data_IF_764582506402
#
_entry.id   IF_764582506402
#
_cell.length_a   1.000
_cell.length_b   1.000
_cell.length_c   1.000
_cell.angle_alpha   90.00
_cell.angle_beta   90.00
_cell.angle_gamma   90.00
#
_symmetry.space_group_name_H-M   'P 1'
#
loop_
_entity.id
_entity.type
_entity.pdbx_description
1 polymer ?
#
# COMPACT_ATOMS: atom_id res chain seq x y z
N UNK A 1 -16.75 10.11 -1.22
CA UNK A 1 -15.09 10.08 -1.07
C UNK A 1 -15.33 8.75 0.41
N UNK A 2 -15.14 7.45 0.17
CA UNK A 2 -14.37 6.82 0.97
C UNK A 2 -13.08 7.30 1.77
N UNK A 3 -13.84 7.52 3.29
CA UNK A 3 -12.08 8.21 3.71
C UNK A 3 -11.18 7.28 3.99
N UNK A 4 -10.19 7.08 3.37
CA UNK A 4 -9.00 5.76 3.34
C UNK A 4 -7.99 5.99 5.01
N UNK A 5 -8.41 5.12 5.72
CA UNK A 5 -7.91 5.07 6.95
C UNK A 5 -6.54 4.81 6.65
N UNK A 6 -5.61 5.74 6.03
CA UNK A 6 -3.72 6.01 6.15
C UNK A 6 -3.14 5.19 7.25
N UNK A 7 -3.43 5.14 8.38
CA UNK A 7 -3.14 5.21 9.56
C UNK A 7 -3.02 3.38 10.18
N UNK A 8 -4.56 2.33 9.56
CA UNK A 8 -4.77 1.14 9.50
C UNK A 8 -4.14 0.68 8.64
N UNK A 9 -4.06 1.36 7.44
CA UNK A 9 -3.59 0.61 6.27
C UNK A 9 -1.96 0.71 6.59
N UNK A 10 -1.25 1.54 6.66
CA UNK A 10 0.03 1.56 6.79
C UNK A 10 0.13 0.10 7.66
N UNK A 11 -0.21 0.31 9.14
CA UNK A 11 0.19 -0.72 10.10
C UNK A 11 -0.21 -1.98 9.57
N UNK A 12 -1.02 -1.94 9.05
CA UNK A 12 -1.59 -3.24 8.14
C UNK A 12 -0.07 -4.05 7.62
N UNK A 13 0.35 -2.79 6.52
CA UNK A 13 0.97 -3.05 5.72
C UNK A 13 2.45 -3.63 6.14
N UNK A 14 2.92 -2.81 7.43
CA UNK A 14 3.64 -2.64 7.87
C UNK A 14 4.02 -3.91 8.79
N UNK A 15 2.84 -4.86 8.97
CA UNK A 15 2.82 -5.81 9.73
C UNK A 15 2.73 -7.04 8.77
N UNK A 16 2.28 -6.43 7.27
CA UNK A 16 2.28 -8.12 6.59
C UNK A 16 3.77 -8.32 5.78
N UNK A 17 4.59 -6.85 5.69
CA UNK A 17 5.58 -7.31 4.98
C UNK A 17 6.71 -8.29 5.38
N UNK A 18 6.89 -8.76 6.44
CA UNK A 18 7.42 -9.98 6.97
C UNK A 18 7.05 -11.22 7.08
N UNK A 19 5.68 -10.92 6.76
CA UNK A 19 4.80 -12.11 6.92
C UNK A 19 4.80 -12.72 5.11
N UNK A 20 5.15 -11.55 4.02
CA UNK A 20 5.11 -11.78 2.90
C UNK A 20 6.32 -12.23 2.95
N UNK A 21 7.56 -11.60 3.19
CA UNK A 21 8.95 -12.10 3.27
C UNK A 21 9.04 -13.49 3.71
N UNK A 22 8.49 -14.26 4.77
CA UNK A 22 8.60 -15.53 4.97
C UNK A 22 7.74 -16.47 4.11
N UNK A 23 6.49 -16.35 3.63
CA UNK A 23 5.96 -16.90 2.61
C UNK A 23 6.23 -17.01 0.90
N UNK A 24 7.52 -16.05 0.81
CA UNK A 24 8.27 -15.81 -0.76
C UNK A 24 9.57 -17.12 -0.04
N UNK A 25 9.77 -17.09 1.11
CA UNK A 25 11.00 -17.99 1.09
C UNK A 25 10.58 -19.56 1.38
N UNK A 26 9.64 -19.84 1.40
CA UNK A 26 8.51 -21.11 1.48
C UNK A 26 9.46 -21.51 0.23
N UNK A 27 9.40 -23.22 0.26
CA UNK A 27 9.98 -24.25 -0.97
C UNK A 27 8.63 -24.30 -1.77
N UNK A 28 8.47 -23.66 -2.95
CA UNK A 28 7.95 -23.69 -3.89
C UNK A 28 6.89 -24.73 -4.26
N UNK A 29 7.31 -26.05 -4.13
CA UNK A 29 6.87 -27.09 -4.03
C UNK A 29 5.49 -27.97 -2.97
N UNK A 30 5.45 -27.17 -2.42
CA UNK A 30 3.80 -27.51 -1.20
C UNK A 30 2.62 -27.13 -1.75
N UNK A 31 2.15 -28.11 -2.77
CA UNK A 31 0.33 -27.19 -3.67
C UNK A 31 -0.32 -26.75 -2.74
N UNK A 32 -0.41 -27.40 -1.13
CA UNK A 32 -1.49 -26.51 -0.53
C UNK A 32 -0.86 -26.72 0.88
N UNK A 33 0.07 -25.33 1.60
CA UNK A 33 -0.02 -25.54 3.06
C UNK A 33 -1.27 -24.78 3.50
N UNK A 34 -1.78 -25.49 4.02
CA UNK A 34 -2.65 -24.80 5.16
C UNK A 34 -2.27 -23.40 5.83
N UNK A 35 -3.28 -23.08 6.17
CA UNK A 35 -3.47 -21.41 7.36
C UNK A 35 -2.49 -22.03 8.43
N UNK A 36 -2.95 -22.94 9.04
CA UNK A 36 -2.21 -23.66 10.05
C UNK A 36 -0.49 -24.11 10.22
N UNK A 37 -0.33 -24.60 8.78
CA UNK A 37 0.91 -25.22 8.19
C UNK A 37 1.93 -23.74 8.05
N UNK A 38 1.32 -22.92 7.83
CA UNK A 38 1.70 -21.72 7.34
C UNK A 38 2.38 -21.11 8.70
N UNK A 39 1.75 -20.78 9.83
CA UNK A 39 1.80 -20.49 11.30
C UNK A 39 2.75 -21.23 12.02
N UNK A 40 2.50 -22.31 11.45
CA UNK A 40 3.68 -23.05 11.95
C UNK A 40 5.34 -22.71 11.47
N UNK A 41 5.24 -22.35 10.31
CA UNK A 41 6.41 -21.86 9.46
C UNK A 41 6.75 -20.54 10.24
N UNK A 42 6.00 -19.38 10.98
CA UNK A 42 5.89 -18.41 11.45
C UNK A 42 5.43 -17.29 10.41
N UNK A 43 4.67 -18.30 9.77
CA UNK A 43 3.95 -16.54 8.48
C UNK A 43 2.70 -16.11 9.50
N UNK A 44 2.91 -14.87 9.95
CA UNK A 44 1.53 -13.96 10.55
C UNK A 44 0.22 -14.25 9.61
N UNK A 45 -0.23 -14.92 9.39
CA UNK A 45 -1.81 -14.83 8.03
C UNK A 45 -2.75 -13.73 8.97
N UNK A 46 -2.62 -13.64 9.81
CA UNK A 46 -3.50 -12.76 10.73
C UNK A 46 -3.49 -11.42 9.94
N UNK A 47 -1.61 -10.70 9.92
CA UNK A 47 -1.18 -9.95 9.40
C UNK A 47 -1.66 -9.64 7.82
N UNK A 48 -1.38 -10.64 7.07
CA UNK A 48 -1.82 -10.59 6.09
C UNK A 48 -2.96 -10.75 5.06
N UNK A 49 -3.88 -11.01 5.95
CA UNK A 49 -5.70 -10.72 6.27
C UNK A 49 -5.84 -9.40 6.29
N UNK A 50 -5.40 -8.94 7.29
CA UNK A 50 -5.58 -7.87 7.84
C UNK A 50 -5.18 -6.65 6.54
N UNK A 51 -4.08 -7.04 5.88
CA UNK A 51 -3.56 -6.29 5.02
C UNK A 51 -4.56 -6.41 4.19
N UNK A 52 -5.03 -7.55 3.02
CA UNK A 52 -5.75 -7.83 2.48
C UNK A 52 -6.83 -7.08 2.34
N UNK A 53 -7.94 -7.12 3.78
CA UNK A 53 -8.65 -6.18 3.60
C UNK A 53 -9.22 -5.20 3.39
N UNK A 54 -7.73 -4.47 4.42
CA UNK A 54 -7.86 -2.46 4.09
C UNK A 54 -7.03 -2.55 2.72
N UNK A 55 -6.22 -3.00 2.05
CA UNK A 55 -5.69 -2.75 0.88
C UNK A 55 -6.63 -3.54 -0.23
N UNK A 56 -7.91 -3.98 0.20
CA UNK A 56 -9.05 -3.99 -1.11
C UNK A 56 -8.29 -3.30 -2.49
N UNK A 57 -9.24 -3.68 -3.46
CA UNK A 57 -9.00 -3.38 -5.09
C UNK A 57 -9.69 -1.57 -4.79
N UNK A 58 -10.90 -1.45 -4.11
CA UNK A 58 -11.73 -0.30 -4.05
C UNK A 58 -10.92 1.09 -3.20
N UNK A 59 -9.66 0.49 -2.03
CA UNK A 59 -8.57 1.22 -1.73
C UNK A 59 -7.62 1.48 -2.56
N UNK A 60 -7.05 0.73 -3.05
CA UNK A 60 -6.06 0.90 -4.18
C UNK A 60 -6.23 1.78 -5.18
N UNK A 61 -7.59 1.60 -5.96
CA UNK A 61 -8.00 2.60 -6.78
C UNK A 61 -8.17 4.42 -6.33
N UNK A 62 -8.47 4.36 -4.67
CA UNK A 62 -8.56 5.33 -4.57
C UNK A 62 -7.39 6.20 -4.03
N UNK A 63 -6.38 5.44 -3.65
CA UNK A 63 -4.94 5.53 -3.70
C UNK A 63 -4.38 6.28 -4.57
N UNK A 64 -4.37 5.29 -5.79
CA UNK A 64 -4.04 5.95 -6.96
C UNK A 64 -4.33 7.25 -7.33
N UNK A 65 -6.25 7.18 -7.04
CA UNK A 65 -6.66 8.64 -7.96
C UNK A 65 -6.26 9.63 -7.07
N UNK A 66 -5.96 9.68 -6.00
CA UNK A 66 -5.69 10.37 -5.02
C UNK A 66 -4.24 10.82 -5.49
N UNK A 67 -3.32 10.37 -5.62
CA UNK A 67 -1.53 9.94 -5.86
C UNK A 67 -1.98 11.15 -7.33
N UNK A 68 -2.73 10.62 -8.11
CA UNK A 68 -2.80 11.37 -9.37
C UNK A 68 -3.27 13.06 -9.31
N UNK A 69 -4.35 13.10 -8.53
CA UNK A 69 -4.68 14.29 -7.99
C UNK A 69 -3.60 15.41 -7.49
N UNK A 70 -3.23 14.53 -6.44
CA UNK A 70 -1.99 14.90 -6.04
C UNK A 70 -0.66 15.47 -6.84
N UNK A 71 -0.49 14.63 -7.60
CA UNK A 71 0.88 15.13 -8.66
C UNK A 71 0.43 16.44 -9.84
N UNK A 72 -1.07 16.28 -10.15
CA UNK A 72 -1.73 17.82 -10.74
C UNK A 72 -1.21 18.86 -9.93
N UNK A 73 -1.90 18.70 -9.02
CA UNK A 73 -1.66 19.73 -8.16
C UNK A 73 -0.07 20.72 -7.87
N UNK A 74 0.52 19.53 -7.52
CA UNK A 74 2.24 20.18 -7.34
C UNK A 74 2.86 20.37 -8.64
N UNK A 75 2.63 20.01 -10.13
CA UNK A 75 3.05 20.77 -11.34
C UNK A 75 1.89 21.78 -11.32
N UNK A 76 0.64 22.18 -11.51
CA UNK A 76 0.29 23.34 -11.43
C UNK A 76 0.56 24.68 -10.16
N UNK A 77 0.98 24.29 -9.06
CA UNK A 77 2.24 25.45 -8.60
C UNK A 77 3.42 25.45 -8.82
N UNK A 78 3.84 24.25 -9.23
CA UNK A 78 5.47 24.72 -10.03
C UNK A 78 5.24 25.40 -11.17
N UNK A 79 4.23 25.32 -11.74
CA UNK A 79 3.97 26.49 -13.17
C UNK A 79 3.99 27.80 -13.08
N UNK A 80 3.05 28.01 -11.52
CA UNK A 80 2.92 29.53 -11.33
C UNK A 80 3.85 29.56 -10.30
N UNK A 81 4.17 29.47 -9.65
CA UNK A 81 5.36 29.30 -9.15
C UNK A 81 6.86 30.02 -10.00
N UNK A 82 7.00 29.39 -11.29
CA UNK A 82 7.83 30.17 -12.70
C UNK A 82 7.16 31.46 -13.44
N UNK A 83 5.84 31.27 -13.20
CA UNK A 83 5.42 32.40 -14.12
C UNK A 83 5.62 33.76 -12.92
N UNK A 84 5.58 33.26 -11.69
CA UNK A 84 5.66 34.94 -10.99
C UNK A 84 7.39 35.19 -11.01
N UNK A 85 8.11 34.09 -10.86
CA UNK A 85 9.22 34.23 -10.94
C UNK A 85 10.14 34.92 -12.09
N UNK A 86 9.36 34.78 -13.05
CA UNK A 86 9.45 35.11 -14.73
C UNK A 86 8.64 36.69 -14.59
N UNK A 87 7.89 37.40 -14.08
CA UNK A 87 7.30 38.47 -13.74
C UNK A 87 7.96 39.11 -12.42
N UNK A 88 8.52 39.16 -11.69
CA UNK A 88 9.40 40.02 -10.87
C UNK A 88 10.95 39.99 -11.20
N UNK A 89 11.70 39.46 -12.03
CA UNK A 89 12.50 39.66 -12.43
C UNK A 89 13.28 41.24 -13.17
#
# INVERSE_FOLDING_TARGET
>A
MSEINYQALREAAERAIPAMERLLMLPADDDLLSEQELKDYGVDIDALNAFKFLAGPETVLALLDERERNQQYIKSRDQENEDIALTVG
#
